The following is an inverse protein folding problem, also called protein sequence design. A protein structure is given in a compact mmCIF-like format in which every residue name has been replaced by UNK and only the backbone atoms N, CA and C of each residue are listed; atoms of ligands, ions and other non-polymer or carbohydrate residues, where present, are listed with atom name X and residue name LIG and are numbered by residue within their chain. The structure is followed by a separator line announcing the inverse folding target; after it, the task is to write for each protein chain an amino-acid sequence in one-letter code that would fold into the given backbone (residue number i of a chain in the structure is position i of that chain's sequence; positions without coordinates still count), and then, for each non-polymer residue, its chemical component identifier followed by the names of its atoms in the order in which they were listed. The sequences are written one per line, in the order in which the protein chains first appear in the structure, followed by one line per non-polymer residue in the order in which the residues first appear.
data_IF_961993994079
#
_entry.id   IF_961993994079
#
_cell.length_a   1.000
_cell.length_b   1.000
_cell.length_c   1.000
_cell.angle_alpha   90.00
_cell.angle_beta   90.00
_cell.angle_gamma   90.00
#
_symmetry.space_group_name_H-M   'P 1'
#
loop_
_entity.id
_entity.type
_entity.pdbx_description
1 polymer ?
#
# COMPACT_ATOMS: atom_id res chain seq x y z
N UNK A 1 30.33 -14.58 -49.82
CA UNK A 1 30.54 -15.03 -48.59
C UNK A 1 31.58 -14.79 -48.17
N UNK A 2 31.77 -13.75 -46.89
CA UNK A 2 31.34 -14.69 -45.81
C UNK A 2 30.73 -13.49 -44.76
N UNK A 3 30.50 -14.31 -43.15
CA UNK A 3 30.02 -13.87 -42.49
C UNK A 3 28.88 -13.24 -41.72
N UNK A 4 27.91 -13.52 -41.89
CA UNK A 4 26.84 -13.25 -40.67
C UNK A 4 27.56 -12.62 -39.12
N UNK A 5 26.75 -11.30 -39.11
CA UNK A 5 27.22 -11.24 -37.23
C UNK A 5 26.31 -12.17 -36.38
N UNK A 6 27.11 -12.74 -35.22
CA UNK A 6 26.32 -13.57 -34.39
C UNK A 6 24.95 -12.52 -34.21
N UNK A 7 23.90 -13.88 -33.80
CA UNK A 7 22.72 -13.41 -32.64
C UNK A 7 22.97 -13.42 -31.53
N UNK A 8 23.15 -13.14 -30.21
CA UNK A 8 23.78 -12.93 -28.98
C UNK A 8 22.23 -13.05 -28.15
N UNK A 9 22.17 -14.33 -28.28
CA UNK A 9 21.02 -14.99 -26.96
C UNK A 9 21.17 -13.79 -25.66
N UNK A 10 20.82 -12.96 -25.35
CA UNK A 10 20.42 -12.14 -23.92
C UNK A 10 20.10 -13.32 -23.25
N UNK A 11 20.66 -13.98 -22.25
CA UNK A 11 20.27 -14.98 -21.23
C UNK A 11 19.29 -14.44 -20.43
N UNK A 12 18.49 -14.10 -20.28
CA UNK A 12 17.44 -13.97 -19.29
C UNK A 12 18.05 -14.08 -17.54
N UNK A 13 18.08 -13.45 -16.87
CA UNK A 13 18.70 -13.34 -16.12
C UNK A 13 16.74 -14.60 -14.88
N UNK A 14 17.46 -15.33 -14.47
CA UNK A 14 16.45 -15.98 -13.89
C UNK A 14 15.91 -15.83 -12.04
N UNK A 15 14.64 -15.22 -12.77
CA UNK A 15 13.93 -15.05 -10.87
C UNK A 15 14.60 -15.65 -10.16
N UNK A 16 15.46 -15.31 -8.62
CA UNK A 16 15.40 -16.24 -7.75
C UNK A 16 14.19 -16.96 -7.32
N UNK A 17 13.54 -17.63 -6.88
CA UNK A 17 12.38 -18.63 -6.61
C UNK A 17 12.63 -17.62 -5.38
N UNK A 18 11.67 -16.49 -5.11
CA UNK A 18 10.61 -16.26 -3.87
C UNK A 18 10.50 -17.53 -2.60
N UNK A 19 11.39 -16.77 -1.52
CA UNK A 19 11.08 -18.14 -0.46
C UNK A 19 9.32 -18.11 0.35
N UNK A 20 8.84 -18.91 -0.58
CA UNK A 20 7.23 -18.72 0.23
C UNK A 20 7.15 -19.15 1.54
N UNK A 21 7.49 -18.15 2.87
CA UNK A 21 7.31 -18.35 4.19
C UNK A 21 6.34 -18.98 4.11
N UNK A 22 5.94 -20.07 5.25
CA UNK A 22 5.00 -21.19 5.82
C UNK A 22 4.29 -20.16 6.75
N UNK A 23 2.80 -20.13 6.53
CA UNK A 23 2.33 -19.13 7.69
C UNK A 23 2.30 -20.34 8.54
N UNK A 24 2.51 -19.43 9.86
CA UNK A 24 2.56 -20.30 11.19
C UNK A 24 1.18 -19.61 12.17
N UNK A 25 0.59 -20.23 12.58
CA UNK A 25 -1.23 -19.64 13.40
C UNK A 25 -0.10 -19.69 15.07
N UNK A 26 -0.81 -18.77 15.79
CA UNK A 26 -0.94 -18.65 17.14
C UNK A 26 0.72 -18.19 17.54
N UNK A 27 1.01 -16.62 16.62
CA UNK A 27 2.40 -16.21 16.95
C UNK A 27 1.75 -15.07 17.13
N UNK A 28 2.27 -14.39 18.59
CA UNK A 28 1.98 -13.08 19.13
C UNK A 28 1.88 -12.00 18.21
N UNK A 29 0.48 -11.45 18.07
CA UNK A 29 0.90 -10.14 17.23
C UNK A 29 2.25 -9.14 18.30
N UNK A 30 3.15 -8.72 17.36
CA UNK A 30 4.02 -7.64 17.15
C UNK A 30 4.10 -6.26 17.97
N UNK A 31 4.70 -6.20 19.15
CA UNK A 31 4.58 -5.00 19.77
C UNK A 31 5.47 -3.60 19.65
N UNK A 32 6.44 -3.80 18.98
CA UNK A 32 7.72 -3.22 19.12
C UNK A 32 7.85 -3.19 17.64
N UNK A 33 8.50 -1.71 16.87
CA UNK A 33 9.06 -1.69 15.50
C UNK A 33 9.78 -3.01 15.36
N UNK A 34 11.01 -3.31 16.16
CA UNK A 34 12.22 -4.64 15.89
C UNK A 34 11.07 -5.84 15.60
N UNK A 35 9.78 -5.86 16.26
CA UNK A 35 9.25 -7.28 15.88
C UNK A 35 8.68 -7.32 14.41
N UNK A 36 8.03 -5.86 14.37
CA UNK A 36 7.25 -5.66 13.00
C UNK A 36 8.46 -5.79 11.56
N UNK A 37 9.43 -5.50 11.99
CA UNK A 37 10.69 -5.27 10.81
C UNK A 37 10.83 -6.93 10.38
N UNK A 38 10.16 -7.95 11.54
CA UNK A 38 10.58 -9.50 10.91
C UNK A 38 9.87 -9.72 9.74
N UNK A 39 8.95 -8.74 9.42
CA UNK A 39 7.77 -8.98 8.54
C UNK A 39 7.26 -8.18 7.28
N UNK A 40 8.42 -7.73 7.18
CA UNK A 40 9.16 -6.37 6.21
C UNK A 40 8.80 -6.98 4.71
N UNK A 41 7.79 -6.43 4.31
CA UNK A 41 7.69 -6.63 2.71
C UNK A 41 7.74 -5.56 1.71
N UNK A 42 8.72 -5.67 0.54
CA UNK A 42 9.04 -4.72 -0.49
C UNK A 42 7.77 -4.25 -1.21
N UNK A 43 7.61 -3.60 -1.53
CA UNK A 43 6.18 -2.80 -2.64
C UNK A 43 6.90 -2.18 -3.27
N UNK A 44 5.72 -2.16 -4.50
CA UNK A 44 5.87 -1.68 -5.73
C UNK A 44 4.47 -0.77 -6.18
N UNK A 45 4.64 0.32 -6.34
CA UNK A 45 3.16 0.79 -7.03
C UNK A 45 3.07 -0.07 -8.46
N UNK A 46 1.47 -0.30 -8.48
CA UNK A 46 1.16 -0.56 -9.94
C UNK A 46 0.55 0.27 -10.98
N UNK A 47 1.43 0.63 -11.68
CA UNK A 47 1.02 1.65 -12.76
C UNK A 47 0.03 1.07 -13.69
N UNK A 48 -0.40 0.30 -13.85
CA UNK A 48 -1.53 -0.36 -14.84
C UNK A 48 -3.15 -0.27 -14.18
N UNK A 49 -2.60 0.14 -12.31
CA UNK A 49 -3.69 0.61 -11.67
C UNK A 49 -4.06 2.07 -11.14
N UNK A 50 -2.94 2.47 -11.34
CA UNK A 50 -2.74 4.22 -10.88
C UNK A 50 -4.09 4.98 -11.95
N UNK A 51 -4.96 5.48 -10.69
CA UNK A 51 -5.70 6.57 -11.83
C UNK A 51 -5.35 7.30 -12.97
N UNK A 52 -5.23 8.28 -13.88
CA UNK A 52 -4.96 9.17 -14.79
C UNK A 52 -4.52 10.12 -14.06
N UNK A 53 -4.91 10.35 -12.94
CA UNK A 53 -4.61 11.59 -11.97
C UNK A 53 -3.25 11.72 -11.35
N UNK A 54 -2.81 10.50 -11.31
CA UNK A 54 -1.78 10.01 -10.47
C UNK A 54 -0.26 10.05 -10.96
N UNK A 55 0.63 10.48 -10.65
CA UNK A 55 1.86 10.26 -11.14
C UNK A 55 2.91 9.37 -10.61
N UNK A 56 3.55 8.45 -10.76
CA UNK A 56 4.39 7.65 -10.43
C UNK A 56 6.09 7.78 -10.92
N UNK A 57 6.60 7.95 -9.81
CA UNK A 57 7.74 8.51 -9.82
C UNK A 57 8.59 7.14 -8.40
N UNK A 58 10.55 7.71 -8.61
CA UNK A 58 11.60 6.80 -8.02
C UNK A 58 11.42 5.34 -8.30
N UNK A 59 11.51 5.05 -9.51
CA UNK A 59 10.96 4.05 -9.83
C UNK A 59 9.90 2.82 -8.87
N UNK A 60 8.68 3.75 -9.18
CA UNK A 60 7.74 3.28 -8.92
C UNK A 60 7.47 3.19 -6.90
N UNK A 61 8.28 3.25 -6.25
CA UNK A 61 8.29 3.58 -4.92
C UNK A 61 7.48 4.98 -4.44
N UNK A 62 7.27 6.03 -5.29
CA UNK A 62 6.66 7.19 -4.95
C UNK A 62 4.89 7.61 -6.13
N UNK A 63 4.36 8.27 -5.30
CA UNK A 63 2.96 8.64 -6.15
C UNK A 63 2.65 10.10 -5.16
N UNK A 64 1.99 10.90 -6.70
CA UNK A 64 2.03 12.28 -5.90
C UNK A 64 0.58 12.32 -7.35
N UNK A 65 -0.04 13.39 -6.87
CA UNK A 65 -1.39 14.37 -7.62
C UNK A 65 -0.77 15.66 -7.64
N UNK A 66 0.10 16.28 -8.48
CA UNK A 66 -0.16 17.42 -8.26
C UNK A 66 -1.00 18.65 -8.58
N UNK A 67 -1.52 18.87 -9.52
CA UNK A 67 -2.42 19.43 -9.44
C UNK A 67 -3.70 18.45 -10.93
N UNK A 68 -4.22 19.24 -11.71
CA UNK A 68 -5.73 18.52 -12.40
C UNK A 68 -5.24 18.26 -13.51
N UNK A 69 -3.91 18.01 -14.14
CA UNK A 69 -3.03 17.61 -15.13
C UNK A 69 -3.37 16.30 -14.87
N UNK A 70 -3.81 15.20 -16.15
CA UNK A 70 -3.68 14.30 -16.80
C UNK A 70 -2.54 13.51 -16.91
N UNK A 71 -2.10 12.73 -16.56
CA UNK A 71 -0.88 11.52 -16.72
C UNK A 71 -1.51 11.20 -18.38
N UNK A 72 -0.02 11.30 -19.18
CA UNK A 72 -0.37 10.39 -20.48
C UNK A 72 -0.19 9.18 -20.61
N UNK A 73 -1.11 8.11 -19.75
CA UNK A 73 -1.23 7.04 -19.70
C UNK A 73 -2.51 6.03 -20.41
N UNK A 74 -2.11 5.23 -21.32
CA UNK A 74 -3.02 4.31 -21.71
C UNK A 74 -3.77 4.10 -20.85
N UNK A 75 -5.45 4.24 -21.33
CA UNK A 75 -6.28 3.39 -20.36
C UNK A 75 -6.27 1.82 -20.40
N UNK A 76 -6.62 1.80 -19.51
CA UNK A 76 -6.74 -0.20 -19.22
C UNK A 76 -7.45 -0.78 -17.92
N UNK A 77 -8.30 -1.76 -18.63
CA UNK A 77 -9.29 -2.26 -17.09
C UNK A 77 -8.74 -2.54 -16.34
N UNK A 78 -7.71 -2.48 -15.54
CA UNK A 78 -7.02 -2.59 -14.22
C UNK A 78 -7.10 -1.16 -13.88
N UNK A 79 -7.38 0.23 -14.02
CA UNK A 79 -7.17 0.97 -13.74
C UNK A 79 -8.30 1.90 -13.29
N UNK A 80 -7.70 2.78 -12.02
CA UNK A 80 -9.17 3.08 -11.12
C UNK A 80 -9.72 4.34 -12.19
N UNK A 81 -10.61 4.15 -12.63
CA UNK A 81 -11.47 5.37 -13.04
C UNK A 81 -11.72 6.79 -12.61
N UNK A 82 -12.18 6.71 -11.21
CA UNK A 82 -12.83 7.95 -10.94
C UNK A 82 -11.71 8.65 -9.69
N UNK A 83 -11.49 7.61 -9.06
CA UNK A 83 -10.88 7.86 -7.72
C UNK A 83 -9.45 7.63 -7.79
N UNK A 84 -8.76 8.87 -7.43
CA UNK A 84 -6.65 8.84 -7.64
C UNK A 84 -6.42 7.70 -6.71
N UNK A 85 -6.69 6.83 -7.16
CA UNK A 85 -6.09 5.63 -6.71
C UNK A 85 -4.95 4.72 -7.09
N UNK A 86 -4.12 3.84 -6.20
CA UNK A 86 -3.44 3.32 -6.63
C UNK A 86 -3.16 2.20 -5.83
N UNK A 87 -2.78 0.65 -6.38
CA UNK A 87 -2.20 -0.33 -5.70
C UNK A 87 -1.00 -1.07 -6.19
N UNK A 88 -0.80 -1.50 -5.21
CA UNK A 88 1.01 -2.31 -5.00
C UNK A 88 0.38 -3.69 -6.29
N UNK A 89 2.22 -3.78 -6.72
CA UNK A 89 1.77 -4.79 -7.76
C UNK A 89 2.12 -6.60 -6.95
N UNK A 90 2.49 -6.16 -5.43
CA UNK A 90 2.48 -7.16 -4.57
C UNK A 90 1.43 -7.36 -3.75
N UNK A 91 0.91 -8.64 -3.39
CA UNK A 91 -0.02 -9.07 -2.70
C UNK A 91 -0.03 -10.07 -1.30
N UNK A 92 -1.00 -9.52 -1.03
CA UNK A 92 -0.88 -10.56 0.53
C UNK A 92 -1.46 -11.87 0.80
N UNK A 93 -1.43 -12.93 0.87
CA UNK A 93 -2.08 -14.24 0.96
C UNK A 93 -1.39 -15.24 1.60
N UNK A 94 -2.22 -15.61 2.59
CA UNK A 94 -1.67 -16.23 3.89
C UNK A 94 -0.72 -16.35 4.04
N UNK A 95 -0.23 -15.20 4.59
CA UNK A 95 0.94 -14.32 4.93
C UNK A 95 0.77 -13.04 6.45
N UNK A 96 1.79 -12.68 6.85
CA UNK A 96 2.06 -11.48 7.64
C UNK A 96 2.95 -10.47 6.80
N UNK A 97 2.56 -9.04 6.61
CA UNK A 97 3.05 -8.24 6.04
C UNK A 97 3.30 -7.14 7.22
N UNK A 98 4.33 -6.42 6.88
CA UNK A 98 4.31 -5.07 7.20
C UNK A 98 5.49 -4.07 6.41
N UNK A 99 5.08 -3.00 6.15
CA UNK A 99 5.57 -1.47 5.38
C UNK A 99 5.66 -0.66 5.91
N UNK A 100 6.40 0.49 5.61
CA UNK A 100 6.21 2.05 6.00
C UNK A 100 5.75 2.81 4.91
N UNK A 101 5.34 3.86 5.31
CA UNK A 101 4.97 4.71 4.13
C UNK A 101 5.64 6.32 4.44
N UNK A 102 6.11 6.70 3.93
CA UNK A 102 5.93 8.60 4.16
C UNK A 102 5.38 9.23 3.29
N UNK A 103 4.45 10.64 3.69
CA UNK A 103 3.29 10.67 2.75
C UNK A 103 3.19 12.31 3.21
N UNK A 104 2.71 13.49 2.94
CA UNK A 104 2.24 14.87 2.71
C UNK A 104 0.91 14.96 2.10
N UNK A 105 0.36 15.87 2.68
CA UNK A 105 -1.29 16.13 2.30
C UNK A 105 -2.38 14.88 2.72
N UNK A 106 -3.35 15.31 2.10
CA UNK A 106 -4.32 14.60 2.17
C UNK A 106 -4.26 12.91 1.61
N UNK A 107 -3.76 12.45 2.23
CA UNK A 107 -3.74 10.62 1.36
C UNK A 107 -4.54 9.40 2.53
N UNK A 108 -5.03 8.45 1.77
CA UNK A 108 -5.82 7.38 2.44
C UNK A 108 -4.67 6.37 2.24
N UNK A 109 -3.66 5.71 3.49
CA UNK A 109 -3.08 4.44 3.56
C UNK A 109 -3.79 2.78 3.84
N UNK A 110 -3.93 2.46 2.96
CA UNK A 110 -4.94 1.00 3.11
C UNK A 110 -4.65 -0.53 2.22
N UNK A 111 -5.44 -1.31 1.99
CA UNK A 111 -5.57 -2.31 1.55
C UNK A 111 -7.02 -2.64 1.16
N UNK A 112 -6.89 -2.93 -0.34
CA UNK A 112 -8.23 -3.32 -0.38
C UNK A 112 -8.30 -4.92 -1.13
N UNK A 113 -9.72 -6.16 -1.47
CA UNK A 113 -9.26 -7.24 -2.20
C UNK A 113 -8.61 -7.13 -3.44
N UNK A 114 -7.83 -7.81 -3.92
CA UNK A 114 -7.43 -7.77 -5.56
C UNK A 114 -8.45 -7.94 -6.47
N UNK A 115 -10.06 -8.56 -6.01
CA UNK A 115 -10.98 -8.84 -7.50
C UNK A 115 -11.67 -7.08 -6.93
N UNK A 116 -11.48 -6.20 -6.06
CA UNK A 116 -12.44 -5.44 -5.40
C UNK A 116 -12.60 -4.19 -7.13
N UNK A 117 -13.75 -4.01 -7.24
CA UNK A 117 -14.30 -2.99 -7.79
C UNK A 117 -13.59 -1.31 -8.27
N UNK A 118 -12.83 -1.29 -9.49
CA UNK A 118 -12.27 0.12 -10.15
C UNK A 118 -12.89 0.90 -10.97
N UNK A 119 -13.92 0.54 -10.79
CA UNK A 119 -14.60 1.36 -12.44
C UNK A 119 -15.91 2.24 -11.84
N UNK A 120 -16.77 2.60 -12.69
CA UNK A 120 -18.02 3.65 -12.36
C UNK A 120 -18.89 2.71 -12.46
N UNK A 121 -19.11 1.83 -12.70
CA UNK A 121 -20.13 0.37 -12.64
C UNK A 121 -20.01 -0.18 -11.68
N UNK A 122 -18.68 -0.36 -10.53
CA UNK A 122 -18.71 -0.87 -9.65
C UNK A 122 -19.54 -0.60 -8.72
N UNK A 123 -19.71 0.38 -8.51
CA UNK A 123 -20.00 1.13 -7.13
C UNK A 123 -19.09 2.15 -5.99
N UNK A 124 -19.21 2.59 -5.10
CA UNK A 124 -18.34 3.17 -4.26
C UNK A 124 -16.28 2.14 -4.31
N UNK A 125 -15.51 3.04 -5.20
CA UNK A 125 -14.37 2.18 -5.41
C UNK A 125 -13.03 2.91 -4.59
N UNK A 126 -14.17 3.76 -3.64
CA UNK A 126 -12.73 4.49 -2.61
C UNK A 126 -12.06 2.93 -1.70
N UNK A 127 -10.91 3.67 -1.21
CA UNK A 127 -10.59 2.72 -0.24
C UNK A 127 -11.22 2.95 1.22
N UNK A 128 -11.86 2.51 1.95
CA UNK A 128 -12.34 2.00 2.81
C UNK A 128 -14.05 2.82 2.65
N UNK A 129 -14.62 2.67 1.51
CA UNK A 129 -16.00 3.50 0.93
C UNK A 129 -16.77 2.04 0.71
N UNK A 130 -15.87 0.21 0.61
CA UNK A 130 -17.01 -0.67 0.72
C UNK A 130 -16.73 -1.51 1.45
N UNK A 131 -16.99 -2.76 1.37
CA UNK A 131 -17.05 -3.69 2.51
C UNK A 131 -15.41 -4.70 1.82
N UNK A 132 -14.85 -4.30 1.07
CA UNK A 132 -13.66 -4.70 0.67
C UNK A 132 -12.35 -4.41 0.30
N UNK A 133 -12.54 -2.92 1.75
CA UNK A 133 -11.28 -2.25 1.32
C UNK A 133 -11.38 -1.77 2.80
N UNK A 134 -10.19 -1.22 3.25
CA UNK A 134 -9.83 -0.29 4.47
C UNK A 134 -8.57 0.75 4.31
N UNK A 135 -8.97 2.04 4.84
CA UNK A 135 -8.01 3.10 5.08
C UNK A 135 -7.87 3.86 6.54
N UNK A 136 -6.50 4.37 6.53
CA UNK A 136 -6.53 5.34 7.38
C UNK A 136 -5.83 6.54 6.57
N UNK A 137 -6.93 7.34 7.01
CA UNK A 137 -6.75 8.90 6.67
C UNK A 137 -6.13 9.64 7.46
N UNK A 138 -5.29 10.76 7.15
CA UNK A 138 -4.82 12.05 7.28
C UNK A 138 -5.62 13.12 7.32
N UNK A 139 -6.96 13.61 7.43
CA UNK A 139 -7.79 14.45 7.06
C UNK A 139 -7.03 15.95 6.77
N UNK A 140 -6.19 16.72 7.42
CA UNK A 140 -5.32 17.70 7.59
C UNK A 140 -5.79 18.17 9.01
N UNK A 141 -6.58 17.32 10.41
CA UNK A 141 -6.76 17.74 11.70
C UNK A 141 -6.77 16.59 12.23
N UNK A 142 -7.14 15.99 12.19
CA UNK A 142 -6.94 14.87 12.76
C UNK A 142 -7.00 12.95 11.86
N UNK A 143 -6.45 12.00 12.28
CA UNK A 143 -6.72 11.10 11.86
C UNK A 143 -7.90 10.20 11.40
N UNK A 144 -8.44 9.27 10.44
CA UNK A 144 -9.69 8.63 10.29
C UNK A 144 -9.77 7.13 10.32
N UNK A 145 -10.16 6.23 10.61
CA UNK A 145 -10.16 5.42 10.19
C UNK A 145 -11.89 4.95 8.99
N UNK A 146 -11.67 4.51 8.04
CA UNK A 146 -12.03 4.15 6.84
C UNK A 146 -12.88 2.97 6.48
N UNK A 147 -13.60 2.48 6.91
CA UNK A 147 -14.09 1.00 6.60
C UNK A 147 -15.64 0.91 5.82
N UNK A 148 -16.01 0.57 4.87
CA UNK A 148 -17.06 0.07 4.85
C UNK A 148 -18.03 1.30 4.31
N UNK A 149 -18.11 2.31 3.90
CA UNK A 149 -18.26 3.67 3.70
C UNK A 149 -18.67 4.88 5.25
N UNK A 150 -17.96 4.01 5.98
CA UNK A 150 -17.98 4.95 7.64
C UNK A 150 -16.89 5.48 7.60
N UNK A 151 -16.30 6.80 8.17
CA UNK A 151 -15.41 7.36 8.18
C UNK A 151 -15.39 7.53 10.03
N UNK A 152 -14.36 7.19 10.93
CA UNK A 152 -14.73 7.48 12.25
C UNK A 152 -13.17 8.10 12.67
N UNK A 153 -13.21 9.18 13.44
CA UNK A 153 -11.98 10.11 13.81
C UNK A 153 -11.30 9.77 15.17
N UNK A 154 -9.74 9.48 14.96
CA UNK A 154 -9.02 9.17 15.86
C UNK A 154 -8.45 9.79 16.78
N UNK A 155 -9.68 10.35 18.09
CA UNK A 155 -8.77 12.02 18.54
C UNK A 155 -7.77 11.60 19.47
N UNK A 156 -7.23 13.04 19.87
CA UNK A 156 -5.78 13.14 20.38
C UNK A 156 -4.81 12.39 20.26
N UNK A 157 -4.65 12.05 18.59
CA UNK A 157 -3.34 11.88 18.06
C UNK A 157 -2.75 12.70 17.09
N UNK A 158 -1.63 13.04 17.35
CA UNK A 158 -1.10 14.26 16.61
C UNK A 158 -0.43 14.36 15.16
N UNK A 159 -0.05 14.69 13.71
CA UNK A 159 0.54 14.58 12.78
C UNK A 159 1.53 14.10 13.05
N UNK A 160 1.67 12.61 12.33
CA UNK A 160 2.86 11.83 12.17
C UNK A 160 3.39 12.24 10.57
N UNK A 161 4.91 12.21 9.91
CA UNK A 161 4.85 12.16 9.00
C UNK A 161 5.04 10.49 8.37
N UNK A 162 5.62 9.68 9.22
CA UNK A 162 5.87 7.91 8.68
C UNK A 162 4.44 7.10 9.24
N UNK A 163 4.00 6.19 8.63
CA UNK A 163 3.03 5.46 9.25
C UNK A 163 3.21 3.87 8.63
N UNK A 164 3.67 2.84 9.82
CA UNK A 164 3.56 1.40 9.21
C UNK A 164 1.80 0.81 9.34
N UNK A 165 2.42 -0.29 8.46
CA UNK A 165 1.11 -0.78 8.56
C UNK A 165 1.06 -2.36 8.48
N UNK A 166 0.55 -3.21 9.13
CA UNK A 166 0.92 -4.55 9.34
C UNK A 166 -0.87 -5.36 9.04
N UNK A 167 -0.31 -6.01 8.52
CA UNK A 167 -1.67 -7.34 8.10
C UNK A 167 -1.21 -8.66 8.75
N UNK A 168 -1.83 -9.33 9.44
CA UNK A 168 -1.97 -10.83 9.47
C UNK A 168 -3.07 -11.28 8.79
N UNK A 169 -3.29 -12.04 7.44
CA UNK A 169 -4.22 -11.75 6.76
C UNK A 169 -4.77 -12.93 7.50
N UNK A 170 -4.69 -14.22 7.29
CA UNK A 170 -5.63 -15.51 8.00
C UNK A 170 -6.03 -14.80 9.74
N UNK A 171 -4.87 -14.39 10.52
CA UNK A 171 -5.68 -13.73 11.59
C UNK A 171 -6.80 -12.40 11.49
N UNK A 172 -6.80 -12.09 10.31
CA UNK A 172 -7.67 -10.97 10.55
C UNK A 172 -7.69 -9.68 10.72
N UNK A 173 -6.07 -9.30 10.80
CA UNK A 173 -5.61 -8.59 11.42
C UNK A 173 -4.83 -7.10 10.90
N UNK A 174 -5.57 -6.12 10.90
CA UNK A 174 -5.10 -4.54 9.96
C UNK A 174 -4.60 -4.01 11.35
N UNK A 175 -3.20 -3.55 11.45
CA UNK A 175 -3.03 -2.51 12.55
C UNK A 175 -1.76 -1.14 11.63
N UNK A 176 -2.56 -0.11 12.12
CA UNK A 176 -1.78 1.23 11.45
C UNK A 176 -1.06 1.82 12.77
N UNK A 177 -0.04 2.21 12.49
CA UNK A 177 1.37 2.03 13.00
C UNK A 177 1.87 3.98 13.03
N UNK A 178 1.51 4.85 13.75
CA UNK A 178 2.48 6.07 13.99
C UNK A 178 4.43 5.54 13.89
N UNK A 179 4.94 5.95 13.04
CA UNK A 179 6.60 5.54 13.58
C UNK A 179 6.83 6.71 13.83
N UNK A 180 7.87 6.63 15.22
CA UNK A 180 8.18 7.98 16.05
C UNK A 180 9.52 7.79 15.55
N UNK A 181 11.02 9.19 16.35
CA UNK A 181 12.27 8.70 16.35
C UNK A 181 12.99 8.80 15.59
N UNK A 182 14.61 8.54 15.12
CA UNK A 182 15.26 8.74 13.87
C UNK A 182 16.03 7.82 14.31
N UNK A 183 16.64 7.10 13.14
CA UNK A 183 17.61 6.18 12.93
C UNK A 183 17.01 4.94 13.47
N UNK A 184 18.15 4.33 14.25
CA UNK A 184 18.04 3.11 15.44
C UNK A 184 17.22 3.40 16.63
N UNK A 185 16.45 4.35 16.84
CA UNK A 185 16.03 4.65 18.05
C UNK A 185 14.29 4.71 17.48
N UNK A 186 13.54 4.44 16.11
CA UNK A 186 12.93 4.25 15.93
C UNK A 186 11.83 3.10 16.61
N UNK A 187 10.77 3.91 17.08
CA UNK A 187 9.77 3.17 17.48
C UNK A 187 8.58 3.15 17.02
N UNK A 188 7.33 2.74 17.39
CA UNK A 188 5.92 2.47 16.52
C UNK A 188 4.78 2.89 18.07
N UNK A 189 4.24 3.81 17.75
CA UNK A 189 2.65 3.80 18.36
C UNK A 189 1.77 3.24 17.44
N UNK A 190 1.06 2.38 18.07
CA UNK A 190 -0.78 1.92 17.81
C UNK A 190 -1.38 3.21 17.65
N UNK A 191 -1.93 3.50 16.26
CA UNK A 191 -3.08 4.04 16.44
C UNK A 191 -4.28 3.33 15.87
N UNK A 192 -4.35 2.54 15.72
CA UNK A 192 -5.92 1.53 14.97
C UNK A 192 -5.47 0.40 14.98
N UNK A 193 -6.38 -0.65 15.06
CA UNK A 193 -6.31 -1.88 14.90
C UNK A 193 -7.49 -2.59 14.58
N UNK A 194 -7.83 -2.83 13.62
CA UNK A 194 -8.84 -3.29 12.52
C UNK A 194 -9.00 -4.97 13.16
N UNK A 195 -10.17 -5.40 12.86
CA UNK A 195 -10.20 -7.30 13.22
C UNK A 195 -11.26 -7.06 12.35
N UNK A 196 -10.85 -7.98 10.92
CA UNK A 196 -12.03 -8.49 10.33
C UNK A 196 -11.55 -9.85 9.37
N UNK A 197 -12.46 -10.20 8.72
CA UNK A 197 -12.49 -11.78 7.78
C UNK A 197 -11.98 -11.14 6.79
N UNK A 198 -10.55 -11.50 5.96
CA UNK A 198 -10.06 -11.59 5.26
C UNK A 198 -9.70 -12.71 4.20
N UNK A 199 -10.76 -13.01 3.81
CA UNK A 199 -10.51 -14.45 2.95
C UNK A 199 -10.30 -14.30 1.39
N UNK A 200 -9.78 -13.66 0.93
CA UNK A 200 -9.40 -12.99 -0.51
C UNK A 200 -7.67 -12.50 -0.07
N UNK A 201 -7.00 -12.42 -1.52
CA UNK A 201 -5.68 -11.70 -1.62
C UNK A 201 -6.23 -10.76 -1.53
N UNK A 202 -5.02 -10.04 -0.78
CA UNK A 202 -5.44 -7.81 -0.38
C UNK A 202 -4.40 -7.51 -1.09
N UNK A 203 -4.40 -6.39 -1.77
CA UNK A 203 -3.18 -5.55 -1.77
C UNK A 203 -3.39 -4.51 -1.38
N UNK A 204 -2.33 -3.70 -0.75
CA UNK A 204 -1.57 -2.38 -0.38
C UNK A 204 -1.99 -1.15 -1.36
N UNK A 205 -2.48 -0.55 -0.67
CA UNK A 205 -2.98 1.09 -1.99
C UNK A 205 -3.35 2.35 -0.78
N UNK A 206 -3.03 3.15 -1.89
CA UNK A 206 -3.02 4.77 -1.92
C UNK A 206 -4.00 5.45 -2.47
N UNK A 207 -4.85 6.50 -1.69
CA UNK A 207 -5.67 7.28 -2.30
C UNK A 207 -4.80 8.94 -2.04
N UNK A 208 -4.49 9.21 -3.26
CA UNK A 208 -3.75 10.73 -3.29
C UNK A 208 -4.83 12.23 -3.69
N UNK A 209 -4.96 12.78 -2.82
CA UNK A 209 -5.51 13.93 -2.43
C UNK A 209 -4.40 15.23 -3.57
N UNK A 210 -5.52 16.35 -4.02
CA UNK A 210 -4.17 17.57 -4.76
C UNK A 210 -3.48 18.14 -3.66
N UNK A 211 -1.92 18.03 -4.84
CA UNK A 211 -1.01 18.46 -3.65
C UNK A 211 0.09 17.61 -2.90
N UNK A 212 -0.38 16.38 -2.85
CA UNK A 212 -0.91 15.50 -1.65
C UNK A 212 0.51 13.97 -2.45
N UNK A 213 1.51 13.55 -1.90
CA UNK A 213 2.14 12.35 -1.93
C UNK A 213 2.38 11.35 -0.79
N UNK A 214 2.43 10.43 -1.41
CA UNK A 214 2.85 9.47 -0.93
C UNK A 214 4.64 8.41 -1.49
N UNK A 215 5.26 7.83 -0.33
CA UNK A 215 6.33 7.41 -0.34
C UNK A 215 6.42 5.52 -0.01
N UNK A 216 6.76 4.94 -0.56
CA UNK A 216 6.64 3.40 0.08
C UNK A 216 8.39 3.55 0.45
N UNK A 217 8.51 3.62 2.08
CA UNK A 217 9.89 3.25 2.08
C UNK A 217 10.52 1.66 1.45
N UNK A 218 11.76 1.47 1.85
CA UNK A 218 12.84 0.35 1.46
C UNK A 218 13.05 -0.05 3.15
N UNK A 219 13.19 -1.19 2.99
CA UNK A 219 14.00 -2.02 4.34
C UNK A 219 15.18 -1.02 4.19
N UNK A 220 15.68 -0.57 5.14
CA UNK A 220 16.48 0.24 5.58
C UNK A 220 17.14 -1.14 6.91
N UNK A 221 18.64 -1.17 6.76
CA UNK A 221 19.20 -2.14 8.12
C UNK A 221 19.12 -1.59 9.01
#
# INVERSE_FOLDING_TARGET
MPARPNCAIILSETSKPEKVSVYVPGIPEPTSRAELMKYWMNLSLDDKTANKMLWISDSGSKVCRRTEEICPVLDRPERYEYSPQVVCKEGLWNMRAYWEVEYSGWVVIGATFEGAGRRANSGPSGLGENEESWGLCWSGTCYQIWFNGVNKDINDVPYYSRIGVYIDQPAGIISFYAVTGEGAEKEVKLLHKVKTSIEKKILPGFWVGIQSSCTILRKTE
#
